data_IF_590033643754
#
_entry.id   IF_590033643754
#
_cell.length_a   1.000
_cell.length_b   1.000
_cell.length_c   1.000
_cell.angle_alpha   90.00
_cell.angle_beta   90.00
_cell.angle_gamma   90.00
#
_symmetry.space_group_name_H-M   'P 1'
#
loop_
_entity.id
_entity.type
_entity.pdbx_description
1 polymer ?
#
# COMPACT_ATOMS: atom_id res chain seq x y z
N UNK A 1 5.05 2.17 63.34
CA UNK A 1 5.62 2.62 62.30
C UNK A 1 4.72 3.01 60.80
N UNK A 2 4.59 3.39 60.12
CA UNK A 2 3.58 3.97 59.17
C UNK A 2 3.92 3.54 58.25
N UNK A 3 3.20 2.33 57.72
CA UNK A 3 3.74 1.81 56.25
C UNK A 3 3.98 2.85 55.56
N UNK A 4 4.62 2.31 54.86
CA UNK A 4 5.78 3.65 53.12
C UNK A 4 4.34 3.06 52.18
N UNK A 5 4.02 4.40 52.12
CA UNK A 5 2.95 4.61 50.73
C UNK A 5 3.58 3.82 49.84
N UNK A 6 2.70 3.08 49.55
CA UNK A 6 2.96 2.33 48.28
C UNK A 6 2.43 3.34 47.14
N UNK A 7 3.00 4.65 46.78
CA UNK A 7 2.68 5.28 45.18
C UNK A 7 2.24 4.15 44.42
N UNK A 8 1.04 4.32 43.58
CA UNK A 8 1.44 3.50 42.64
C UNK A 8 2.53 3.38 41.64
N UNK A 9 2.65 2.37 40.79
CA UNK A 9 3.91 1.95 40.46
C UNK A 9 3.65 1.43 39.42
N UNK A 10 3.66 2.00 37.95
CA UNK A 10 3.79 1.40 36.80
C UNK A 10 4.34 0.30 36.38
N UNK A 11 3.43 -0.59 36.22
CA UNK A 11 4.17 -1.74 35.35
C UNK A 11 4.86 -1.88 34.15
N UNK A 12 5.83 -2.52 33.78
CA UNK A 12 6.11 -2.73 32.23
C UNK A 12 5.46 -2.51 31.39
N UNK A 13 4.20 -3.83 31.68
CA UNK A 13 3.35 -3.79 30.64
C UNK A 13 2.48 -2.85 30.26
N UNK A 14 2.21 -1.96 31.50
CA UNK A 14 1.39 -0.24 30.90
C UNK A 14 2.59 0.28 30.56
N UNK A 15 3.68 0.24 30.89
CA UNK A 15 4.79 1.31 30.47
C UNK A 15 5.10 1.27 29.00
N UNK A 16 4.79 -0.21 28.14
CA UNK A 16 5.34 -0.44 27.06
C UNK A 16 3.88 -0.25 26.60
N UNK A 17 2.79 -0.23 26.59
CA UNK A 17 1.19 -0.03 26.24
C UNK A 17 1.03 1.25 25.67
N UNK A 18 1.53 1.98 26.79
CA UNK A 18 1.62 3.73 26.84
C UNK A 18 2.87 3.56 26.06
N UNK A 19 4.05 3.42 25.81
CA UNK A 19 5.12 3.58 24.77
C UNK A 19 4.61 3.28 23.22
N UNK A 20 4.15 1.90 23.69
CA UNK A 20 3.34 1.74 22.05
C UNK A 20 2.29 2.77 21.25
N UNK A 21 1.39 3.44 22.68
CA UNK A 21 0.32 4.05 21.57
C UNK A 21 1.13 5.52 21.35
N UNK A 22 2.18 5.84 21.89
CA UNK A 22 2.96 7.30 21.33
C UNK A 22 3.62 6.72 20.23
N UNK A 23 4.22 5.67 19.79
CA UNK A 23 4.20 4.82 18.52
C UNK A 23 3.81 4.86 17.50
N UNK A 24 2.11 4.35 17.45
CA UNK A 24 1.16 4.46 16.62
C UNK A 24 0.89 5.95 16.16
N UNK A 25 0.96 7.21 17.41
CA UNK A 25 0.22 8.64 16.91
C UNK A 25 1.21 8.97 16.36
N UNK A 26 2.58 8.45 16.30
CA UNK A 26 3.66 8.97 15.90
C UNK A 26 3.78 8.70 14.77
N UNK A 27 3.34 7.34 14.16
CA UNK A 27 3.43 6.56 12.55
C UNK A 27 2.11 6.76 11.92
N UNK A 28 0.98 7.61 12.49
CA UNK A 28 -0.41 8.09 12.24
C UNK A 28 0.08 9.39 11.35
N UNK A 29 1.56 10.26 11.48
CA UNK A 29 1.18 10.98 11.11
C UNK A 29 0.66 12.76 10.72
N UNK A 30 0.03 12.57 12.04
CA UNK A 30 -1.00 13.46 12.08
C UNK A 30 -0.57 15.00 12.14
N UNK A 31 0.84 15.36 12.42
CA UNK A 31 1.24 17.01 12.90
C UNK A 31 2.87 16.51 12.79
N UNK A 32 3.83 17.82 12.19
CA UNK A 32 4.95 17.69 11.44
C UNK A 32 6.34 17.25 12.46
N UNK A 33 5.98 17.10 13.85
CA UNK A 33 6.93 16.24 14.40
C UNK A 33 6.56 14.78 14.81
N UNK A 34 5.51 14.35 14.33
CA UNK A 34 4.81 12.88 14.39
C UNK A 34 5.65 12.59 12.72
N UNK A 35 5.55 13.62 12.32
CA UNK A 35 6.51 13.00 10.45
C UNK A 35 7.82 12.98 10.53
N UNK A 36 8.37 13.81 11.75
CA UNK A 36 9.76 13.72 11.57
C UNK A 36 10.38 12.59 12.41
N UNK A 37 9.42 11.97 13.22
CA UNK A 37 9.66 11.28 14.58
C UNK A 37 9.58 10.05 13.33
N UNK A 38 8.48 9.75 12.49
CA UNK A 38 8.37 8.86 11.28
C UNK A 38 9.42 8.48 10.47
N UNK A 39 9.93 10.01 9.95
CA UNK A 39 11.24 9.52 9.00
C UNK A 39 12.55 8.89 9.52
N UNK A 40 12.71 9.32 11.02
CA UNK A 40 13.77 9.10 11.70
C UNK A 40 13.40 7.21 11.75
N UNK A 41 12.44 6.78 12.41
CA UNK A 41 12.03 5.79 12.44
C UNK A 41 12.59 4.67 11.01
N UNK A 42 11.61 5.28 10.02
CA UNK A 42 11.92 4.62 8.47
C UNK A 42 13.48 4.87 8.21
N UNK A 43 14.50 5.79 8.32
CA UNK A 43 15.63 5.69 8.86
C UNK A 43 16.41 4.37 9.08
N UNK A 44 15.79 4.41 10.20
CA UNK A 44 16.43 3.39 11.51
C UNK A 44 16.16 1.72 11.07
N UNK A 45 14.46 1.56 10.37
CA UNK A 45 14.28 0.60 10.24
C UNK A 45 15.29 0.21 8.60
N UNK A 46 14.98 0.93 8.05
CA UNK A 46 15.83 1.04 6.62
C UNK A 46 17.51 0.63 6.48
N UNK A 47 18.42 1.61 7.32
CA UNK A 47 19.60 1.32 7.23
C UNK A 47 20.42 0.89 8.66
N UNK A 48 19.88 0.13 9.61
CA UNK A 48 20.09 -0.73 10.80
C UNK A 48 19.10 -1.87 11.26
N UNK A 49 18.29 -2.06 10.63
CA UNK A 49 17.09 -3.53 11.34
C UNK A 49 17.17 -3.99 9.91
N UNK A 50 16.86 -3.27 8.54
CA UNK A 50 16.66 -4.24 7.36
C UNK A 50 14.87 -5.33 7.50
N UNK A 51 14.70 -4.84 6.17
CA UNK A 51 13.42 -5.53 5.93
C UNK A 51 13.12 -7.33 6.11
N UNK A 52 12.95 -8.17 7.30
CA UNK A 52 12.73 -8.75 7.51
C UNK A 52 11.71 -9.86 7.35
N UNK A 53 10.89 -10.76 7.26
CA UNK A 53 9.95 -11.50 7.69
C UNK A 53 8.99 -11.17 8.54
N UNK A 54 9.96 -10.70 9.84
CA UNK A 54 9.60 -11.03 11.52
C UNK A 54 8.89 -9.14 11.26
N UNK A 55 9.37 -8.59 10.23
CA UNK A 55 9.36 -6.96 10.74
C UNK A 55 8.36 -6.54 9.55
N UNK A 56 8.08 -6.63 8.23
CA UNK A 56 7.53 -6.19 6.77
C UNK A 56 5.91 -5.81 7.38
N UNK A 57 5.29 -5.89 8.61
CA UNK A 57 4.21 -5.00 9.08
C UNK A 57 4.46 -3.92 9.47
N UNK A 58 5.39 -3.67 10.65
CA UNK A 58 6.06 -2.29 10.55
C UNK A 58 5.58 -1.47 9.38
N UNK A 59 6.25 -1.92 8.07
CA UNK A 59 6.52 -0.83 7.11
C UNK A 59 5.58 -0.68 6.16
N UNK A 60 4.27 -1.76 6.33
CA UNK A 60 3.08 -1.63 6.13
C UNK A 60 2.51 -0.66 6.74
N UNK A 61 2.61 -0.51 8.13
CA UNK A 61 1.92 0.48 8.97
C UNK A 61 2.20 2.23 8.47
N UNK A 62 3.75 2.40 8.14
CA UNK A 62 4.71 3.60 7.48
C UNK A 62 4.05 3.72 5.87
N UNK A 63 3.87 2.82 5.27
CA UNK A 63 3.24 2.89 3.89
C UNK A 63 1.89 3.21 3.92
N UNK A 64 0.97 3.13 4.81
CA UNK A 64 -0.03 3.47 4.92
C UNK A 64 -0.19 4.92 5.89
N UNK A 65 0.67 5.46 5.77
CA UNK A 65 0.54 7.06 6.60
C UNK A 65 0.19 7.74 5.47
N UNK A 66 0.79 7.68 4.35
CA UNK A 66 0.60 8.00 3.05
C UNK A 66 1.22 9.24 2.82
N UNK A 67 2.30 9.00 3.97
CA UNK A 67 2.71 10.28 3.76
C UNK A 67 4.34 10.28 2.78
N UNK A 68 4.33 11.49 2.33
CA UNK A 68 5.73 11.56 1.10
C UNK A 68 7.17 11.60 1.53
N UNK A 69 7.31 12.13 2.90
CA UNK A 69 8.42 12.30 3.35
C UNK A 69 9.00 10.86 4.00
N UNK A 70 7.95 10.51 4.76
CA UNK A 70 8.12 8.92 5.39
C UNK A 70 8.37 7.83 4.44
N UNK A 71 7.80 7.65 3.16
CA UNK A 71 7.48 6.66 2.22
C UNK A 71 8.91 6.78 1.06
N UNK A 72 9.44 8.03 1.10
CA UNK A 72 10.63 8.81 0.58
C UNK A 72 11.72 7.99 1.48
N UNK A 73 11.52 8.12 2.72
CA UNK A 73 12.76 7.71 3.63
C UNK A 73 12.74 6.06 3.87
N UNK A 74 11.74 5.36 3.61
CA UNK A 74 11.29 4.03 3.26
C UNK A 74 12.18 3.43 1.87
N UNK A 75 11.61 3.81 0.92
CA UNK A 75 11.98 3.68 -0.58
C UNK A 75 13.59 3.86 -1.04
N UNK A 76 14.22 5.27 -0.25
CA UNK A 76 15.56 5.23 -0.64
C UNK A 76 15.29 5.53 -1.72
N UNK A 77 16.52 5.83 -2.19
CA UNK A 77 17.08 5.59 -4.09
C UNK A 77 17.12 4.41 -4.65
N UNK A 78 16.67 3.04 -4.03
CA UNK A 78 15.97 1.93 -4.98
C UNK A 78 14.43 2.12 -5.88
N UNK A 79 14.42 0.90 -6.41
CA UNK A 79 13.11 0.51 -7.37
C UNK A 79 12.31 0.66 -6.07
N UNK A 80 10.93 1.50 -6.12
CA UNK A 80 9.95 1.12 -5.22
C UNK A 80 9.55 -0.20 -5.23
N UNK A 81 9.45 -0.57 -6.50
CA UNK A 81 8.38 -1.77 -7.29
C UNK A 81 8.63 -3.17 -6.73
N UNK A 82 10.37 -2.94 -6.56
CA UNK A 82 11.10 -3.85 -5.74
C UNK A 82 11.01 -4.08 -4.07
N UNK A 83 10.64 -3.09 -3.61
CA UNK A 83 10.85 -3.12 -1.99
C UNK A 83 10.85 -4.07 -1.17
N UNK A 84 9.52 -5.07 -1.26
CA UNK A 84 9.48 -6.20 -0.46
C UNK A 84 10.43 -7.93 -1.79
N UNK A 85 11.00 -7.18 -2.27
CA UNK A 85 11.63 -8.46 -2.70
C UNK A 85 12.47 -9.22 -2.07
N UNK A 86 12.76 -8.70 -0.95
CA UNK A 86 13.61 -10.08 -0.28
C UNK A 86 12.18 -10.64 1.12
N UNK A 87 11.53 -10.99 0.56
CA UNK A 87 10.31 -11.50 1.09
C UNK A 87 9.02 -12.03 0.85
N UNK A 88 9.08 -13.77 0.96
CA UNK A 88 8.33 -13.99 0.44
C UNK A 88 6.85 -13.90 0.21
N UNK A 89 6.44 -13.47 -0.61
CA UNK A 89 4.63 -12.79 -0.38
C UNK A 89 3.36 -13.60 0.36
N UNK A 90 2.73 -13.23 1.21
CA UNK A 90 1.77 -14.21 1.86
C UNK A 90 0.43 -14.12 1.90
N UNK A 91 -0.33 -14.21 2.12
CA UNK A 91 -1.89 -13.80 2.60
C UNK A 91 -2.12 -12.58 3.56
N UNK A 92 -1.24 -12.43 4.34
CA UNK A 92 -1.35 -11.03 5.48
C UNK A 92 -0.83 -9.52 4.46
N UNK A 93 0.22 -10.15 4.24
CA UNK A 93 0.40 -9.32 3.20
C UNK A 93 0.01 -8.66 1.78
N UNK A 94 -1.10 -9.45 1.45
CA UNK A 94 -1.91 -9.25 -0.48
C UNK A 94 -3.27 -8.63 0.94
N UNK A 95 -3.53 -8.83 1.96
CA UNK A 95 -4.53 -8.43 2.49
C UNK A 95 -4.71 -7.00 2.92
N UNK A 96 -3.28 -6.76 3.55
CA UNK A 96 -2.84 -5.34 3.92
C UNK A 96 -2.79 -4.31 2.37
N UNK A 97 -2.16 -5.27 1.14
CA UNK A 97 -2.41 -4.19 -0.16
C UNK A 97 -3.74 -4.03 -0.19
N UNK A 98 -4.45 -5.12 -0.52
CA UNK A 98 -5.96 -4.53 -0.58
C UNK A 98 -6.80 -3.48 0.17
N UNK A 99 -6.88 -3.84 1.34
CA UNK A 99 -7.00 -2.89 2.48
C UNK A 99 -7.14 -1.26 2.25
N UNK A 100 -5.49 -1.51 2.35
CA UNK A 100 -5.03 0.28 1.71
C UNK A 100 -5.40 0.30 0.39
N UNK A 101 -5.74 -0.26 -0.75
CA UNK A 101 -6.30 0.11 -2.37
C UNK A 101 -7.76 0.82 -1.81
N UNK A 102 -8.57 -0.38 -1.14
CA UNK A 102 -10.07 0.45 -0.75
C UNK A 102 -10.15 1.44 -0.27
N UNK A 103 -9.42 1.44 1.13
CA UNK A 103 -9.35 3.16 1.89
C UNK A 103 -9.02 4.05 0.77
N UNK A 104 -8.18 3.84 -0.11
CA UNK A 104 -7.09 5.19 -0.57
C UNK A 104 -8.26 5.56 -1.79
N UNK A 105 -8.58 6.97 -2.00
CA UNK A 105 -8.81 7.39 -3.20
C UNK A 105 -7.82 7.42 -4.50
N UNK A 106 -8.42 7.80 -5.71
CA UNK A 106 -7.96 7.75 -6.75
C UNK A 106 -7.33 9.13 -6.68
N UNK A 107 -5.88 9.42 -6.84
CA UNK A 107 -4.51 10.65 -6.80
C UNK A 107 -4.67 10.92 -5.48
N UNK A 108 -5.14 10.34 -3.91
CA UNK A 108 -4.26 11.03 -2.87
C UNK A 108 -3.39 10.44 -1.81
N UNK A 109 -2.99 9.54 -2.38
CA UNK A 109 -1.82 8.41 -2.46
C UNK A 109 -0.49 9.35 -3.26
N UNK A 110 0.63 9.49 -2.62
CA UNK A 110 1.60 9.25 -3.05
C UNK A 110 2.28 8.28 -3.95
N UNK A 111 2.70 8.31 -4.98
CA UNK A 111 2.93 7.52 -6.19
C UNK A 111 4.01 6.24 -6.25
N UNK A 112 5.13 6.77 -5.34
CA UNK A 112 5.76 5.95 -4.78
C UNK A 112 5.15 4.99 -3.95
N UNK A 113 4.20 5.42 -2.96
CA UNK A 113 3.62 4.27 -2.28
C UNK A 113 2.99 3.33 -3.18
N UNK A 114 1.93 3.65 -4.12
CA UNK A 114 1.37 2.84 -4.74
C UNK A 114 2.67 2.12 -5.67
N UNK A 115 3.51 2.56 -6.29
CA UNK A 115 4.62 1.45 -6.77
C UNK A 115 5.09 0.78 -5.86
N UNK A 116 5.33 0.99 -4.67
CA UNK A 116 5.55 0.09 -3.35
C UNK A 116 4.32 -1.70 -3.64
N UNK A 117 2.91 -0.73 -3.06
CA UNK A 117 2.02 -2.05 -3.47
C UNK A 117 1.94 -2.89 -4.80
N UNK A 118 1.78 -2.26 -5.74
CA UNK A 118 1.57 -2.73 -6.66
C UNK A 118 2.67 -3.90 -7.69
N UNK A 119 4.01 -3.39 -6.82
CA UNK A 119 5.26 -4.01 -6.83
C UNK A 119 4.99 -5.43 -5.96
N UNK A 120 4.53 -5.38 -5.33
CA UNK A 120 4.27 -6.93 -4.18
C UNK A 120 2.80 -7.41 -4.79
N UNK A 121 2.01 -6.40 -5.50
CA UNK A 121 1.08 -7.22 -6.51
C UNK A 121 1.37 -7.90 -7.82
N UNK A 122 2.28 -7.38 -8.27
CA UNK A 122 3.07 -7.88 -9.43
C UNK A 122 3.70 -9.13 -8.90
N UNK A 123 4.41 -9.39 -8.18
CA UNK A 123 5.29 -10.90 -7.28
C UNK A 123 4.27 -11.59 -7.46
N UNK A 124 3.12 -11.33 -6.82
CA UNK A 124 1.93 -12.29 -6.46
C UNK A 124 1.51 -12.57 -7.27
N UNK A 125 0.75 -12.24 -8.39
CA UNK A 125 0.10 -12.34 -9.65
C UNK A 125 0.75 -13.31 -10.60
N UNK A 126 2.16 -12.91 -10.82
CA UNK A 126 2.82 -13.35 -11.67
C UNK A 126 2.23 -14.81 -12.24
N UNK A 127 2.23 -15.38 -11.06
CA UNK A 127 1.48 -16.55 -11.61
C UNK A 127 0.25 -16.56 -11.03
N UNK A 128 -1.23 -16.44 -12.09
CA UNK A 128 -2.19 -15.73 -10.86
C UNK A 128 -3.18 -16.85 -10.20
N UNK A 129 -2.93 -18.11 -10.83
CA UNK A 129 -3.66 -19.22 -10.02
C UNK A 129 -2.80 -19.36 -8.91
N UNK A 130 -1.98 -19.15 -8.29
CA UNK A 130 -1.00 -19.05 -7.47
C UNK A 130 -1.79 -17.67 -6.51
N UNK A 131 -1.21 -16.85 -6.94
CA UNK A 131 -1.93 -15.49 -6.44
C UNK A 131 -3.70 -15.30 -6.13
N UNK A 132 -4.42 -15.99 -6.52
CA UNK A 132 -5.44 -15.37 -6.47
C UNK A 132 -6.00 -17.14 -5.36
N UNK A 133 -4.87 -18.15 -5.10
CA UNK A 133 -4.66 -19.38 -3.82
C UNK A 133 -4.39 -18.28 -2.56
N UNK A 134 -3.86 -17.55 -2.78
CA UNK A 134 -3.49 -17.24 -1.52
C UNK A 134 -4.38 -15.94 -1.29
N UNK A 135 -5.00 -15.20 -1.84
CA UNK A 135 -5.67 -13.99 -2.06
C UNK A 135 -6.84 -13.96 -2.89
N UNK A 136 -8.40 -15.19 -2.71
CA UNK A 136 -9.10 -14.75 -3.47
C UNK A 136 -9.45 -13.55 -3.55
N UNK A 137 -9.49 -13.11 -4.77
CA UNK A 137 -9.87 -11.51 -5.59
C UNK A 137 -11.59 -11.53 -5.71
N UNK A 138 -12.38 -10.53 -5.33
CA UNK A 138 -13.69 -10.04 -5.97
C UNK A 138 -12.92 -9.11 -6.95
N UNK A 139 -14.53 -8.90 -7.74
CA UNK A 139 -14.72 -7.56 -8.61
C UNK A 139 -14.25 -6.54 -8.21
N UNK A 140 -14.90 -5.88 -6.83
CA UNK A 140 -14.31 -4.89 -6.19
C UNK A 140 -12.87 -4.80 -5.84
N UNK A 141 -12.34 -5.87 -5.71
CA UNK A 141 -10.84 -5.78 -5.66
C UNK A 141 -10.06 -5.26 -6.82
N UNK A 142 -10.72 -5.81 -7.83
CA UNK A 142 -10.08 -5.49 -8.89
C UNK A 142 -10.55 -3.50 -9.39
N UNK A 143 -11.65 -3.20 -9.12
CA UNK A 143 -11.97 -2.31 -9.28
C UNK A 143 -11.46 -1.17 -8.17
N UNK A 144 -10.65 -1.21 -7.50
CA UNK A 144 -9.88 -0.45 -5.96
C UNK A 144 -8.56 -1.04 -7.09
N UNK A 145 -7.82 -1.83 -7.46
CA UNK A 145 -6.85 -1.80 -8.21
C UNK A 145 -6.62 -0.98 -9.48
N UNK A 146 -7.97 -0.89 -9.80
CA UNK A 146 -8.03 -0.31 -11.15
C UNK A 146 -8.19 1.29 -11.65
N UNK A 147 -8.76 1.65 -10.01
CA UNK A 147 -9.18 3.08 -9.83
C UNK A 147 -7.71 4.04 -9.53
N UNK A 148 -6.57 3.12 -9.75
CA UNK A 148 -5.46 4.10 -9.42
C UNK A 148 -5.10 4.64 -10.88
N UNK A 149 -5.11 3.99 -12.28
CA UNK A 149 -5.14 4.00 -12.90
C UNK A 149 -5.09 5.66 -13.21
N UNK A 150 -3.99 6.83 -14.30
CA UNK A 150 -4.01 7.87 -14.82
C UNK A 150 -4.17 8.39 -15.91
N UNK A 151 -6.11 8.73 -16.45
CA UNK A 151 -5.97 8.83 -17.83
C UNK A 151 -5.04 10.51 -18.36
N UNK A 152 -4.71 10.81 -17.20
CA UNK A 152 -3.69 12.20 -17.62
C UNK A 152 -2.32 11.61 -18.11
N UNK A 153 -1.89 10.37 -17.99
CA UNK A 153 -0.62 10.02 -18.16
C UNK A 153 -0.59 9.01 -18.93
N UNK A 154 0.47 8.13 -20.12
CA UNK A 154 0.40 7.41 -21.14
C UNK A 154 0.72 6.25 -20.15
N UNK A 155 0.41 5.28 -20.99
CA UNK A 155 0.66 3.62 -20.42
C UNK A 155 2.06 3.12 -19.74
N UNK A 156 2.96 3.91 -20.38
CA UNK A 156 4.38 3.81 -20.06
C UNK A 156 4.70 4.75 -18.83
N UNK A 157 4.23 5.57 -18.28
CA UNK A 157 3.85 6.16 -16.94
C UNK A 157 3.81 4.80 -15.91
N UNK A 158 5.03 5.56 -14.77
CA UNK A 158 5.66 3.97 -14.20
C UNK A 158 4.61 3.45 -13.62
N UNK A 159 3.13 4.52 -12.61
CA UNK A 159 2.29 4.35 -11.88
C UNK A 159 1.41 3.10 -13.07
N UNK A 160 1.02 4.04 -13.88
CA UNK A 160 0.05 3.19 -14.80
C UNK A 160 0.11 1.79 -15.58
N UNK A 161 1.54 1.70 -16.10
CA UNK A 161 2.65 0.33 -16.27
C UNK A 161 2.17 -0.65 -15.64
N UNK A 162 2.82 -0.13 -14.19
CA UNK A 162 2.17 -1.15 -13.19
C UNK A 162 1.31 -1.80 -12.90
N UNK A 163 -0.01 -0.97 -12.55
CA UNK A 163 -1.12 -1.39 -12.64
C UNK A 163 -1.64 -1.74 -13.87
N UNK A 164 -1.98 -1.69 -14.85
CA UNK A 164 -1.79 -2.27 -16.00
C UNK A 164 -1.05 -3.84 -16.15
N UNK A 165 0.02 -4.03 -15.69
CA UNK A 165 0.56 -5.17 -15.58
C UNK A 165 -0.33 -6.16 -14.37
N UNK A 166 -0.31 -5.91 -13.40
CA UNK A 166 -1.28 -6.46 -12.78
C UNK A 166 -2.39 -6.73 -13.11
N UNK A 167 -3.06 -6.16 -13.51
CA UNK A 167 -4.47 -6.22 -14.34
C UNK A 167 -4.33 -7.26 -15.41
N UNK A 168 -3.13 -7.05 -16.18
CA UNK A 168 -2.73 -8.44 -17.23
C UNK A 168 -2.65 -9.26 -16.31
N UNK A 169 -1.94 -9.92 -15.98
CA UNK A 169 -1.52 -10.92 -14.58
C UNK A 169 -2.94 -11.64 -14.34
N UNK A 170 -3.60 -10.58 -13.48
CA UNK A 170 -4.99 -11.54 -13.26
C UNK A 170 -5.80 -11.31 -14.59
N UNK A 171 -5.86 -10.98 -15.46
CA UNK A 171 -6.73 -11.07 -16.87
C UNK A 171 -6.23 -12.51 -17.16
N UNK A 172 -5.17 -13.12 -16.74
CA UNK A 172 -5.04 -14.71 -17.45
C UNK A 172 -5.21 -15.67 -16.79
N UNK A 173 -6.11 -15.39 -15.61
CA UNK A 173 -6.94 -16.35 -14.82
C UNK A 173 -8.00 -17.31 -15.88
N UNK A 174 -8.02 -16.36 -17.05
CA UNK A 174 -8.98 -17.34 -18.10
C UNK A 174 -7.95 -17.41 -19.55
N UNK A 175 -7.66 -18.61 -19.61
CA UNK A 175 -6.98 -18.77 -20.66
C UNK A 175 -7.38 -19.58 -21.63
N UNK A 176 -7.93 -19.55 -23.02
CA UNK A 176 -8.34 -20.59 -23.74
C UNK A 176 -8.10 -21.83 -23.73
N UNK A 177 -6.56 -22.54 -23.15
CA UNK A 177 -5.80 -23.67 -23.38
C UNK A 177 -6.32 -24.43 -22.01
N UNK A 178 -6.96 -24.00 -20.92
CA UNK A 178 -7.03 -24.44 -19.52
C UNK A 178 -8.63 -24.77 -19.42
N UNK A 179 -8.69 -25.47 -18.77
CA UNK A 179 -10.15 -25.99 -17.67
C UNK A 179 -11.09 -24.46 -17.86
N UNK A 180 -12.11 -23.96 -18.21
CA UNK A 180 -12.73 -22.93 -17.57
C UNK A 180 -13.13 -23.01 -15.87
N UNK A 181 -12.34 -21.74 -14.73
CA UNK A 181 -12.30 -21.75 -13.63
C UNK A 181 -13.97 -21.50 -13.48
N UNK A 182 -14.30 -21.16 -12.02
CA UNK A 182 -15.25 -21.26 -11.41
C UNK A 182 -16.04 -19.83 -12.42
N UNK A 183 -17.31 -19.30 -12.01
CA UNK A 183 -17.87 -18.23 -11.95
C UNK A 183 -17.38 -16.61 -11.86
N UNK A 184 -17.01 -17.11 -10.33
CA UNK A 184 -16.13 -15.68 -9.78
C UNK A 184 -15.29 -15.05 -10.02
N UNK A 185 -13.87 -16.45 -10.66
CA UNK A 185 -12.95 -16.60 -11.23
C UNK A 185 -12.96 -15.46 -12.40
N UNK A 186 -13.84 -15.80 -13.28
CA UNK A 186 -13.76 -15.47 -14.51
C UNK A 186 -14.42 -13.87 -14.39
N UNK A 187 -15.59 -13.50 -13.62
CA UNK A 187 -15.80 -12.74 -13.18
C UNK A 187 -15.04 -11.72 -12.77
N UNK A 188 -13.88 -12.08 -11.99
CA UNK A 188 -12.24 -11.10 -12.06
C UNK A 188 -11.75 -11.07 -12.79
N UNK A 189 -11.61 -11.87 -13.34
CA UNK A 189 -10.51 -11.95 -14.84
C UNK A 189 -11.18 -10.80 -15.57
N UNK A 190 -12.34 -11.15 -16.47
CA UNK A 190 -13.31 -10.05 -17.25
C UNK A 190 -13.11 -8.79 -16.82
N UNK A 191 -13.10 -8.01 -15.69
CA UNK A 191 -13.58 -7.28 -15.05
C UNK A 191 -11.90 -6.47 -15.58
N UNK A 192 -11.11 -7.55 -14.69
CA UNK A 192 -9.22 -7.11 -15.35
C UNK A 192 -9.31 -6.70 -16.26
N UNK A 193 -9.42 -7.53 -17.40
CA UNK A 193 -9.33 -7.17 -19.27
C UNK A 193 -10.38 -5.93 -19.41
N UNK A 194 -11.19 -5.95 -18.92
CA UNK A 194 -12.15 -4.49 -19.05
C UNK A 194 -11.46 -3.68 -18.68
N UNK A 195 -11.49 -3.42 -17.41
CA UNK A 195 -10.64 -2.23 -16.89
C UNK A 195 -9.36 -1.52 -18.07
N UNK A 196 -8.70 -2.85 -18.35
CA UNK A 196 -7.43 -2.70 -19.18
C UNK A 196 -7.92 -2.03 -20.32
N UNK A 197 -9.00 -2.59 -21.53
CA UNK A 197 -9.32 -1.90 -22.29
C UNK A 197 -10.08 -0.98 -22.35
N UNK A 198 -10.83 -0.47 -21.48
CA UNK A 198 -11.15 0.97 -21.23
C UNK A 198 -9.98 2.06 -21.27
N UNK A 199 -8.93 1.66 -20.68
CA UNK A 199 -8.01 2.21 -19.92
C UNK A 199 -7.01 2.44 -21.00
N UNK A 200 -7.08 1.74 -22.35
CA UNK A 200 -6.05 1.58 -23.45
C UNK A 200 -6.58 2.22 -24.70
N UNK A 201 -7.85 2.27 -24.85
CA UNK A 201 -8.96 2.43 -25.75
C UNK A 201 -8.89 4.19 -25.62
N UNK A 202 -8.29 5.30 -26.30
CA UNK A 202 -8.58 6.62 -26.60
C UNK A 202 -9.91 7.11 -26.28
N UNK A 203 -10.81 6.49 -27.08
CA UNK A 203 -12.55 6.40 -27.29
C UNK A 203 -13.20 6.50 -25.96
N UNK A 204 -12.60 5.45 -25.03
CA UNK A 204 -13.51 4.85 -24.23
C UNK A 204 -12.94 5.83 -22.38
N UNK A 205 -13.81 5.84 -21.19
CA UNK A 205 -13.31 6.30 -20.25
C UNK A 205 -14.01 4.80 -18.96
N UNK A 206 -12.76 5.59 -17.92
CA UNK A 206 -12.57 4.45 -16.81
C UNK A 206 -13.95 4.20 -16.29
N UNK A 207 -14.75 5.34 -16.18
CA UNK A 207 -16.04 4.75 -15.64
C UNK A 207 -16.54 4.01 -16.31
N UNK A 208 -17.03 3.71 -17.85
CA UNK A 208 -17.72 2.45 -18.46
C UNK A 208 -17.12 0.84 -17.51
N UNK A 209 -16.10 0.70 -16.97
CA UNK A 209 -15.34 0.33 -16.17
C UNK A 209 -15.78 -0.04 -14.83
N UNK A 210 -15.34 0.91 -14.16
CA UNK A 210 -15.61 1.44 -12.51
C UNK A 210 -16.44 2.66 -12.34
N UNK A 211 -17.20 1.95 -11.30
CA UNK A 211 -18.17 3.23 -10.80
C UNK A 211 -17.74 4.20 -10.47
N UNK A 212 -18.34 5.67 -10.78
CA UNK A 212 -17.73 6.73 -11.08
C UNK A 212 -17.33 6.82 -9.48
N UNK A 213 -17.96 6.56 -8.28
CA UNK A 213 -17.51 6.72 -6.98
C UNK A 213 -16.45 6.53 -6.28
N UNK A 214 -15.41 5.39 -6.86
CA UNK A 214 -14.59 4.69 -6.97
C UNK A 214 -13.38 5.63 -7.92
N UNK A 215 -13.89 6.17 -9.17
CA UNK A 215 -13.08 7.57 -9.75
C UNK A 215 -12.58 8.79 -9.24
N UNK A 216 -13.68 8.83 -8.09
CA UNK A 216 -13.47 10.41 -7.48
C UNK A 216 -11.58 10.62 -7.45
N UNK A 217 -11.08 11.34 -7.74
CA UNK A 217 -9.82 11.77 -7.57
C UNK A 217 -9.10 13.04 -6.27
N UNK A 218 -8.39 12.30 -5.77
CA UNK A 218 -8.37 13.46 -4.77
C UNK A 218 -6.87 13.69 -4.97
N UNK A 219 -6.04 14.72 -4.06
CA UNK A 219 -4.56 15.55 -4.57
C UNK A 219 -4.01 15.21 -3.46
N UNK A 220 -3.05 14.14 -3.61
CA UNK A 220 -2.19 13.69 -2.33
C UNK A 220 -0.95 14.88 -2.23
N UNK A 221 -1.01 16.05 -2.91
CA UNK A 221 -0.11 17.05 -2.72
C UNK A 221 -0.95 18.11 -1.66
N UNK A 222 -2.28 18.25 -1.50
CA UNK A 222 -3.19 19.13 -0.60
C UNK A 222 -3.01 19.02 0.83
N UNK A 223 -3.12 17.65 1.01
CA UNK A 223 -2.83 16.78 2.85
C UNK A 223 -2.10 16.65 2.85
N UNK A 224 -0.64 17.25 2.15
CA UNK A 224 1.06 17.06 3.48
C UNK A 224 0.93 17.70 4.37
N UNK A 225 1.49 16.55 5.51
CA UNK A 225 2.15 17.15 6.44
C UNK A 225 3.48 16.83 6.30
N UNK A 226 4.08 18.22 6.52
CA UNK A 226 5.84 18.91 6.28
C UNK A 226 6.50 18.47 7.82
N UNK A 227 7.69 17.55 7.63
CA UNK A 227 8.20 17.61 9.11
C UNK A 227 8.46 18.87 9.89
N UNK A 228 8.07 18.87 10.71
CA UNK A 228 8.91 19.85 11.52
C UNK A 228 9.99 19.65 12.86
N UNK A 229 11.37 20.18 12.10
CA UNK A 229 12.63 19.66 12.48
C UNK A 229 12.85 20.38 13.52
N UNK A 230 12.91 19.50 15.08
CA UNK A 230 12.99 20.57 16.46
C UNK A 230 14.73 21.11 15.99
N UNK A 231 14.86 22.09 16.99
CA UNK A 231 16.31 23.06 16.99
C UNK A 231 17.21 21.74 18.24
N UNK A 232 18.01 20.80 17.90
CA UNK A 232 19.11 20.47 18.62
C UNK A 232 19.87 21.58 19.07
N UNK A 233 19.88 21.66 20.75
CA UNK A 233 20.87 23.21 21.11
C UNK A 233 21.94 21.79 21.05
N UNK A 234 23.04 22.18 20.57
CA UNK A 234 24.38 21.94 20.76
C UNK A 234 25.33 22.39 21.93
#
# INVERSE_FOLDING_TARGET
MPEASTWPQWSDQEINALTLSYVNDIIDCRDGYSVFASIALAHYLVGKVGLTPDNYSVYFKLLESGNRYVIDALAGEGDPARFFGSIQPNTFMLRECFRMLTKWKSGEVYPKALLIIYGLLTVCFKDPEEGYRLYPLTVNDVNNLGKHLDKGQDQMYPLNRIVLTVLDEIASLIEPQRPMPSREVQDVALQSNNIRGKFLDMTKKLNEAIPDILLERGDYAANIVKPNIPKIET
#
